data_IF_732234863613
#
_entry.id   IF_732234863613
#
_cell.length_a   1.000
_cell.length_b   1.000
_cell.length_c   1.000
_cell.angle_alpha   90.00
_cell.angle_beta   90.00
_cell.angle_gamma   90.00
#
_symmetry.space_group_name_H-M   'P 1'
#
loop_
_entity.id
_entity.type
_entity.pdbx_description
1 polymer ?
#
# COMPACT_ATOMS: atom_id res chain seq x y z
N UNK A 1 -21.14 -1.05 11.25
CA UNK A 1 -20.81 -1.94 9.52
C UNK A 1 -19.32 -2.16 9.36
N UNK A 2 -19.71 -3.27 9.23
CA UNK A 2 -18.26 -4.35 8.70
C UNK A 2 -18.22 -3.58 7.50
N UNK A 3 -16.81 -2.64 7.16
CA UNK A 3 -16.74 -2.84 5.67
C UNK A 3 -16.39 -4.31 4.68
N UNK A 4 -17.22 -4.03 3.64
CA UNK A 4 -16.99 -5.37 3.00
C UNK A 4 -16.00 -5.67 2.33
N UNK A 5 -15.64 -6.73 2.49
CA UNK A 5 -14.00 -7.40 2.01
C UNK A 5 -13.61 -7.05 0.38
N UNK A 6 -14.93 -7.01 -0.72
CA UNK A 6 -14.84 -7.27 -1.94
C UNK A 6 -14.49 -5.52 -2.00
N UNK A 7 -15.38 -4.75 -1.17
CA UNK A 7 -15.21 -3.04 -1.57
C UNK A 7 -13.78 -2.91 -1.19
N UNK A 8 -12.86 -3.58 -0.07
CA UNK A 8 -11.49 -2.87 0.44
C UNK A 8 -10.32 -3.61 -1.10
N UNK A 9 -10.94 -4.44 -1.34
CA UNK A 9 -10.18 -5.48 -2.06
C UNK A 9 -10.18 -4.69 -4.44
N UNK A 10 -11.57 -4.10 -4.57
CA UNK A 10 -11.76 -3.02 -4.93
C UNK A 10 -10.59 -1.50 -4.75
N UNK A 11 -10.88 -0.87 -3.97
CA UNK A 11 -10.15 -0.28 -3.46
C UNK A 11 -8.68 -0.23 -3.19
N UNK A 12 -8.27 -1.44 -2.77
CA UNK A 12 -6.72 -1.75 -2.50
C UNK A 12 -6.23 -1.97 -4.03
N UNK A 13 -6.90 -2.83 -4.80
CA UNK A 13 -6.62 -2.78 -6.31
C UNK A 13 -6.17 -1.40 -7.07
N UNK A 14 -6.85 -0.32 -6.75
CA UNK A 14 -6.94 1.03 -7.31
C UNK A 14 -5.68 1.54 -6.62
N UNK A 15 -5.39 1.62 -5.38
CA UNK A 15 -4.50 1.75 -4.10
C UNK A 15 -3.23 1.53 -5.33
N UNK A 16 -3.27 0.13 -4.95
CA UNK A 16 -2.07 -0.51 -5.35
C UNK A 16 -1.22 0.09 -7.51
N UNK A 17 -2.34 -0.34 -8.38
CA UNK A 17 -2.16 0.65 -9.25
C UNK A 17 -1.38 2.23 -9.56
N UNK A 18 -1.70 3.06 -8.53
CA UNK A 18 -1.68 4.07 -7.94
C UNK A 18 0.17 4.17 -7.09
N UNK A 19 0.35 3.43 -6.44
CA UNK A 19 1.35 3.13 -5.60
C UNK A 19 2.76 3.37 -6.56
N UNK A 20 2.68 2.87 -7.27
CA UNK A 20 4.02 2.27 -8.17
C UNK A 20 4.09 3.64 -8.95
N UNK A 21 3.39 4.50 -9.78
CA UNK A 21 3.32 5.92 -10.56
C UNK A 21 3.54 6.80 -9.56
N UNK A 22 2.95 6.84 -8.19
CA UNK A 22 3.45 7.71 -7.13
C UNK A 22 4.91 7.53 -6.88
N UNK A 23 5.76 6.51 -6.33
CA UNK A 23 6.96 6.51 -6.23
C UNK A 23 7.13 6.81 -7.30
N UNK A 24 7.55 6.54 -8.67
CA UNK A 24 7.73 7.35 -9.80
C UNK A 24 7.89 8.77 -9.88
N UNK A 25 6.51 9.47 -9.61
CA UNK A 25 6.61 11.14 -9.44
C UNK A 25 7.98 11.20 -8.22
N UNK A 26 7.54 10.93 -6.90
CA UNK A 26 8.34 11.08 -5.38
C UNK A 26 9.59 11.31 -6.21
N UNK A 27 10.12 10.39 -7.42
CA UNK A 27 11.72 10.12 -7.06
C UNK A 27 12.17 11.01 -8.43
N UNK A 28 11.34 11.49 -9.67
CA UNK A 28 11.70 12.54 -10.48
C UNK A 28 11.11 13.99 -9.48
N UNK A 29 9.90 14.10 -9.06
CA UNK A 29 10.46 15.33 -8.30
C UNK A 29 11.12 16.36 -7.37
N UNK A 30 11.68 14.87 -7.01
CA UNK A 30 12.67 15.02 -5.38
C UNK A 30 14.01 14.68 -6.36
N UNK A 31 14.52 14.79 -7.96
CA UNK A 31 15.57 14.41 -8.37
C UNK A 31 15.99 12.90 -7.81
N UNK A 32 15.78 11.49 -6.96
CA UNK A 32 16.38 10.55 -6.18
C UNK A 32 16.72 9.74 -7.11
N UNK A 33 17.73 8.90 -7.25
CA UNK A 33 17.80 7.66 -7.83
C UNK A 33 16.98 6.80 -7.55
N UNK A 34 16.62 5.74 -8.32
CA UNK A 34 15.88 4.90 -8.73
C UNK A 34 15.44 3.65 -7.87
N UNK A 35 16.28 3.24 -7.13
CA UNK A 35 16.44 2.72 -5.81
C UNK A 35 16.34 3.05 -4.25
N UNK A 36 16.00 4.38 -4.18
CA UNK A 36 16.19 4.87 -2.74
C UNK A 36 15.25 4.73 -2.48
N UNK A 37 14.02 4.63 -3.32
CA UNK A 37 12.86 4.33 -2.63
C UNK A 37 12.53 2.91 -3.14
N UNK A 38 11.90 1.94 -1.34
CA UNK A 38 11.89 0.31 -1.91
C UNK A 38 10.30 0.43 -2.61
N UNK A 39 10.40 -0.30 -3.79
CA UNK A 39 9.10 -0.65 -4.70
C UNK A 39 8.05 -1.84 -3.46
N UNK A 40 8.79 -2.48 -2.79
CA UNK A 40 7.96 -3.24 -2.26
C UNK A 40 7.40 -2.65 -0.88
N UNK A 41 7.83 -1.76 -0.86
CA UNK A 41 6.87 -0.66 0.29
C UNK A 41 6.15 0.39 -0.14
N UNK A 42 5.89 0.51 -1.27
CA UNK A 42 4.94 1.21 -1.77
C UNK A 42 3.06 1.04 -1.37
N UNK A 43 3.06 -0.22 -1.22
CA UNK A 43 1.64 -0.53 -0.84
C UNK A 43 1.48 -1.05 0.63
N UNK A 44 2.84 -1.03 1.42
CA UNK A 44 2.55 -1.26 3.01
C UNK A 44 1.33 0.09 3.40
N UNK A 45 0.64 -0.50 4.78
CA UNK A 45 -0.34 0.11 5.06
C UNK A 45 0.39 1.64 6.11
N UNK A 46 1.28 1.54 5.99
CA UNK A 46 2.08 2.66 6.78
C UNK A 46 2.29 3.24 5.83
N UNK A 47 2.71 3.30 4.93
CA UNK A 47 3.31 4.19 3.61
C UNK A 47 1.67 5.00 3.26
N UNK A 48 0.96 4.46 2.99
CA UNK A 48 -0.75 4.85 2.81
C UNK A 48 -1.54 5.54 3.92
N UNK A 49 -1.57 5.35 4.76
CA UNK A 49 -1.55 5.64 5.94
C UNK A 49 -0.63 7.08 5.70
N UNK A 50 0.50 7.64 6.06
CA UNK A 50 0.91 9.00 5.52
C UNK A 50 0.74 9.65 4.63
N UNK A 51 0.27 9.25 3.35
CA UNK A 51 -0.25 9.54 2.07
C UNK A 51 -1.35 10.43 2.40
N UNK A 52 -2.46 9.12 3.11
CA UNK A 52 -3.61 9.71 3.90
C UNK A 52 -3.92 11.00 5.07
N UNK A 53 -2.94 10.35 5.95
CA UNK A 53 -3.14 11.30 7.34
C UNK A 53 -2.44 12.23 6.80
N UNK A 54 -0.84 12.58 6.39
CA UNK A 54 -0.33 13.79 6.19
C UNK A 54 0.45 14.07 4.84
N UNK A 55 -0.39 13.64 3.98
CA UNK A 55 0.29 13.71 2.72
C UNK A 55 1.69 13.62 2.07
N UNK A 56 1.81 12.80 2.75
CA UNK A 56 3.43 12.66 2.90
C UNK A 56 4.32 10.86 2.22
N UNK A 57 4.71 10.81 1.19
CA UNK A 57 5.09 9.21 0.65
C UNK A 57 7.01 9.12 0.92
N UNK A 58 6.92 8.19 1.35
CA UNK A 58 8.49 7.89 1.72
C UNK A 58 9.12 9.32 3.16
N UNK A 59 8.11 9.79 3.42
CA UNK A 59 8.41 11.48 3.92
C UNK A 59 8.62 12.50 2.94
N UNK A 60 8.43 12.17 1.73
CA UNK A 60 7.91 13.46 0.86
C UNK A 60 6.48 13.87 0.82
N UNK A 61 6.63 15.36 0.52
CA UNK A 61 5.32 15.81 -0.08
C UNK A 61 4.70 15.86 -0.93
N UNK A 62 3.39 15.12 -1.27
CA UNK A 62 3.32 15.01 -2.41
C UNK A 62 1.72 15.46 -2.60
N UNK A 63 1.78 16.64 -2.12
CA UNK A 63 0.34 17.63 -2.07
C UNK A 63 0.42 18.26 -3.49
N UNK A 64 1.61 18.20 -4.19
CA UNK A 64 1.81 18.58 -5.77
C UNK A 64 1.77 17.70 -6.45
N UNK A 65 1.34 15.76 -6.33
CA UNK A 65 1.51 14.78 -6.76
C UNK A 65 -0.59 14.98 -7.91
N UNK A 66 -0.22 14.34 -8.65
CA UNK A 66 -1.37 14.06 -9.40
C UNK A 66 -2.25 13.83 -8.85
N UNK A 67 -4.14 14.60 -8.63
CA UNK A 67 -4.88 13.92 -7.44
C UNK A 67 -5.24 12.42 -8.04
N UNK A 68 -5.13 11.96 -8.94
CA UNK A 68 -5.37 10.80 -9.71
C UNK A 68 -4.37 9.54 -8.98
N UNK A 69 -3.14 9.71 -8.71
CA UNK A 69 -2.05 9.11 -7.83
C UNK A 69 -2.43 9.07 -6.30
N UNK A 70 -3.11 9.97 -5.93
CA UNK A 70 -3.11 10.26 -4.31
C UNK A 70 -4.69 9.85 -3.79
N UNK A 71 -5.26 10.01 -4.66
CA UNK A 71 -6.99 9.67 -4.12
C UNK A 71 -7.17 8.12 -3.64
N UNK A 72 -6.73 7.20 -4.63
CA UNK A 72 -6.85 5.43 -4.45
C UNK A 72 -6.32 5.31 -3.22
N UNK A 73 -5.14 5.75 -2.83
CA UNK A 73 -4.71 5.45 -1.44
C UNK A 73 -5.14 6.14 -0.51
N UNK A 74 -5.59 7.18 -0.57
CA UNK A 74 -6.24 7.71 0.44
C UNK A 74 -7.72 6.96 0.91
N UNK A 75 -8.54 6.78 -0.51
CA UNK A 75 -9.80 6.52 -0.39
C UNK A 75 -9.85 4.81 0.75
N UNK A 76 -8.64 4.08 -0.31
CA UNK A 76 -8.10 3.11 0.43
C UNK A 76 -7.96 2.85 1.96
N UNK A 77 -7.02 4.04 2.05
CA UNK A 77 -6.78 4.08 3.72
C UNK A 77 -7.73 4.59 4.72
N UNK A 78 -8.26 5.42 3.93
CA UNK A 78 -9.75 6.21 4.74
C UNK A 78 -10.97 4.63 5.30
N UNK A 79 -11.41 4.18 4.16
CA UNK A 79 -12.47 2.96 4.25
C UNK A 79 -11.69 2.11 4.85
N UNK A 80 -10.77 1.36 5.13
CA UNK A 80 -10.06 0.78 5.74
C UNK A 80 -10.23 1.00 7.60
N UNK A 81 -9.94 2.21 7.30
CA UNK A 81 -9.84 2.83 8.85
C UNK A 81 -11.85 3.34 9.29
N UNK A 82 -12.55 3.14 8.31
CA UNK A 82 -13.83 3.29 8.20
C UNK A 82 -14.31 1.98 8.94
N UNK A 83 -14.58 1.91 10.63
CA UNK A 83 -15.00 0.76 11.48
C UNK A 83 -13.78 0.73 12.84
N UNK A 84 -12.47 1.10 12.32
CA UNK A 84 -11.72 1.42 13.71
C UNK A 84 -11.72 2.76 14.38
N UNK A 85 -11.98 2.45 15.81
CA UNK A 85 -12.32 3.52 16.53
C UNK A 85 -10.84 4.08 16.89
N UNK A 86 -10.04 4.46 15.83
CA UNK A 86 -8.42 5.14 16.33
C UNK A 86 -8.82 6.47 16.73
N UNK A 87 -8.29 7.13 17.68
CA UNK A 87 -8.50 8.40 18.09
C UNK A 87 -7.61 8.91 17.32
N UNK A 88 -7.46 10.39 16.72
CA UNK A 88 -7.03 11.21 15.79
C UNK A 88 -5.63 11.35 16.47
N UNK A 89 -4.61 10.49 15.90
CA UNK A 89 -3.16 11.09 16.37
C UNK A 89 -2.35 9.87 16.66
N UNK A 90 -3.11 8.31 17.23
CA UNK A 90 -2.93 7.26 17.14
C UNK A 90 -2.12 6.73 16.21
N UNK A 91 -0.35 5.82 16.72
CA UNK A 91 -0.54 4.61 15.64
C UNK A 91 -1.95 3.90 15.39
N UNK A 92 -1.11 3.30 13.90
CA UNK A 92 -1.96 2.01 13.43
C UNK A 92 -2.50 1.32 14.35
N UNK A 93 -3.55 1.51 14.17
CA UNK A 93 -3.97 0.14 14.83
C UNK A 93 -3.91 -1.33 14.72
N UNK A 94 -3.03 -2.58 15.14
CA UNK A 94 -2.73 -3.63 15.13
C UNK A 94 -3.91 -4.46 13.94
N UNK A 95 -4.94 -4.59 14.28
CA UNK A 95 -5.89 -4.77 13.50
C UNK A 95 -6.37 -4.75 12.09
N UNK A 96 -5.81 -3.45 11.77
CA UNK A 96 -5.85 -2.99 10.46
C UNK A 96 -4.81 -3.34 9.80
N UNK A 97 -3.59 -4.24 10.26
CA UNK A 97 -2.54 -4.44 9.45
C UNK A 97 -3.01 -6.09 9.11
N UNK A 98 -3.31 -6.69 10.08
CA UNK A 98 -4.23 -7.63 9.87
C UNK A 98 -5.01 -7.51 8.73
N UNK A 99 -6.21 -6.43 8.48
CA UNK A 99 -6.76 -6.39 7.99
C UNK A 99 -6.35 -6.10 6.20
N UNK A 100 -5.49 -5.23 6.25
CA UNK A 100 -4.98 -4.88 4.88
C UNK A 100 -4.24 -6.22 4.40
N UNK A 101 -3.38 -7.33 5.30
CA UNK A 101 -2.54 -7.96 4.79
C UNK A 101 -3.86 -9.11 4.11
N UNK A 102 -5.14 -9.09 5.13
CA UNK A 102 -5.83 -10.14 4.31
C UNK A 102 -6.06 -9.66 3.02
N UNK A 103 -6.48 -8.61 2.66
CA UNK A 103 -7.10 -7.55 1.13
C UNK A 103 -6.25 -7.77 0.66
N UNK A 104 -4.97 -7.88 0.47
CA UNK A 104 -3.47 -7.89 -0.01
C UNK A 104 -3.58 -9.52 -0.77
N UNK A 105 -4.03 -10.29 0.17
CA UNK A 105 -3.62 -12.00 -0.38
C UNK A 105 -4.70 -12.44 -0.99
N UNK A 106 -5.85 -11.80 -0.69
CA UNK A 106 -7.25 -11.41 -1.75
C UNK A 106 -7.24 -11.20 -2.91
N UNK A 107 -5.96 -10.22 -3.12
CA UNK A 107 -5.87 -9.58 -4.64
C UNK A 107 -5.02 -9.94 -5.38
N UNK A 108 -3.91 -10.49 -4.30
CA UNK A 108 -2.26 -10.54 -5.22
C UNK A 108 -2.58 -12.10 -5.32
N UNK A 109 -3.70 -12.98 -4.92
CA UNK A 109 -3.30 -14.29 -4.35
C UNK A 109 -2.46 -14.84 -3.67
N UNK A 110 -2.65 -15.99 -2.74
CA UNK A 110 -1.43 -16.37 -1.10
C UNK A 110 -0.02 -16.47 -2.55
N UNK A 111 0.95 -15.85 -1.51
CA UNK A 111 1.68 -15.80 -1.78
C UNK A 111 2.30 -17.47 -2.34
N UNK A 112 3.24 -17.50 -4.11
CA UNK A 112 3.52 -18.82 -4.31
C UNK A 112 4.09 -19.64 -3.49
N UNK A 113 3.78 -20.72 -2.96
CA UNK A 113 4.60 -21.46 -2.29
C UNK A 113 5.47 -22.13 -3.06
N UNK A 114 7.03 -22.31 -2.82
CA UNK A 114 8.34 -22.91 -3.72
C UNK A 114 7.71 -23.88 -3.67
N UNK A 115 7.65 -24.56 -5.28
CA UNK A 115 7.07 -25.98 -5.89
C UNK A 115 8.39 -26.72 -5.29
N UNK A 116 8.16 -27.90 -4.52
CA UNK A 116 9.38 -29.01 -4.06
C UNK A 116 10.25 -29.49 -5.81
N UNK A 117 9.64 -28.82 -6.77
CA UNK A 117 10.61 -28.63 -8.16
C UNK A 117 11.97 -27.79 -8.69
N UNK A 118 11.82 -26.44 -7.61
CA UNK A 118 12.40 -25.49 -7.48
C UNK A 118 13.81 -25.55 -6.77
N UNK A 119 14.24 -26.89 -6.24
CA UNK A 119 15.48 -26.87 -5.44
C UNK A 119 16.41 -28.05 -5.75
N UNK A 120 15.85 -28.73 -7.18
CA UNK A 120 16.31 -30.18 -7.81
C UNK A 120 17.34 -29.52 -9.08
N UNK A 121 17.41 -28.12 -9.42
CA UNK A 121 18.74 -27.55 -10.47
C UNK A 121 19.60 -27.12 -10.09
N UNK A 122 19.90 -27.29 -8.97
CA UNK A 122 21.40 -27.03 -7.93
C UNK A 122 22.72 -28.15 -7.57
N UNK A 123 22.28 -29.46 -8.37
CA UNK A 123 23.76 -30.35 -8.58
C UNK A 123 23.72 -30.87 -10.00
N UNK A 124 24.10 -29.58 -11.17
CA UNK A 124 25.09 -30.65 -12.19
C UNK A 124 26.36 -29.63 -12.62
#
# INVERSE_FOLDING_TARGET
>A
MKTDDHQLSTLYLAARSAAGPLRSWVLKAYMLPENQLDASMTTSLAQMDQVARFGTYFGYDVSRAPAALIEPLRTYTMTLRQGSKARSGEEIPRHLFTVHRRIEALVTGPARAPEPGDLDAADE
#
